data_IF_277336631882
#
_entry.id   IF_277336631882
#
_cell.length_a   1.000
_cell.length_b   1.000
_cell.length_c   1.000
_cell.angle_alpha   90.00
_cell.angle_beta   90.00
_cell.angle_gamma   90.00
#
_symmetry.space_group_name_H-M   'P 1'
#
loop_
_entity.id
_entity.type
_entity.pdbx_description
1 polymer ?
#
# COMPACT_ATOMS: atom_id res chain seq x y z
N UNK A 1 -20.89 6.88 -11.43
CA UNK A 1 -19.89 6.01 -10.88
C UNK A 1 -19.72 7.07 -9.96
N UNK A 2 -19.21 8.09 -9.83
CA UNK A 2 -18.26 8.88 -8.82
C UNK A 2 -19.20 9.65 -7.73
N UNK A 3 -20.43 10.05 -8.42
CA UNK A 3 -21.52 10.09 -7.47
C UNK A 3 -22.53 9.13 -6.61
N UNK A 4 -21.91 8.14 -6.75
CA UNK A 4 -21.86 7.18 -6.07
C UNK A 4 -20.90 6.68 -4.85
N UNK A 5 -19.58 6.89 -5.47
CA UNK A 5 -18.45 7.02 -4.26
C UNK A 5 -18.87 7.97 -3.15
N UNK A 6 -19.41 9.31 -4.01
CA UNK A 6 -19.46 10.45 -3.40
C UNK A 6 -20.60 10.45 -1.63
N UNK A 7 -21.68 9.64 -2.53
CA UNK A 7 -22.41 9.44 -1.62
C UNK A 7 -22.58 8.38 -0.65
N UNK A 8 -21.66 7.75 -0.66
CA UNK A 8 -21.25 6.84 0.21
C UNK A 8 -20.18 6.87 1.04
N UNK A 9 -19.32 8.03 0.91
CA UNK A 9 -18.33 8.72 1.51
C UNK A 9 -19.21 9.14 2.99
N UNK A 10 -18.17 8.72 4.14
CA UNK A 10 -18.47 9.20 5.36
C UNK A 10 -18.80 10.32 5.49
N UNK A 11 -19.18 11.50 6.24
CA UNK A 11 -19.29 12.60 6.62
C UNK A 11 -19.31 13.15 7.94
N UNK A 12 -18.14 13.15 8.53
CA UNK A 12 -18.29 12.90 10.18
C UNK A 12 -19.12 14.22 10.77
N UNK A 13 -19.75 13.42 11.95
CA UNK A 13 -21.08 14.19 12.93
C UNK A 13 -20.32 16.21 13.34
N UNK A 14 -18.97 15.94 13.23
CA UNK A 14 -18.56 17.21 13.80
C UNK A 14 -18.36 18.08 12.98
N UNK A 15 -18.79 17.71 11.57
CA UNK A 15 -18.95 18.68 10.51
C UNK A 15 -20.19 19.73 11.05
N UNK A 16 -19.88 20.95 11.29
CA UNK A 16 -21.33 22.08 11.62
C UNK A 16 -22.02 21.70 10.37
N UNK A 17 -21.30 21.82 8.96
CA UNK A 17 -22.33 21.86 7.69
C UNK A 17 -22.93 20.80 6.80
N UNK A 18 -23.61 20.51 6.53
CA UNK A 18 -24.20 19.78 5.57
C UNK A 18 -23.19 19.19 4.14
N UNK A 19 -23.60 17.78 4.36
CA UNK A 19 -22.90 17.15 3.45
C UNK A 19 -22.93 17.90 1.80
N UNK A 20 -21.70 18.55 1.48
CA UNK A 20 -22.00 19.25 -0.38
C UNK A 20 -22.80 18.39 -1.22
N UNK A 21 -23.08 19.12 -2.07
CA UNK A 21 -23.55 18.32 -3.12
C UNK A 21 -22.22 17.76 -4.37
N UNK A 22 -22.34 16.37 -5.13
CA UNK A 22 -21.49 15.89 -5.52
C UNK A 22 -21.07 17.05 -6.87
N UNK A 23 -21.92 18.10 -7.82
CA UNK A 23 -21.32 18.21 -8.56
C UNK A 23 -20.29 19.89 -7.96
N UNK A 24 -20.59 19.98 -7.02
CA UNK A 24 -19.86 21.52 -5.77
C UNK A 24 -18.22 20.67 -5.84
N UNK A 25 -18.33 19.65 -4.99
CA UNK A 25 -16.82 18.53 -4.95
C UNK A 25 -16.10 18.18 -6.41
N UNK A 26 -17.51 17.66 -7.33
CA UNK A 26 -16.34 17.44 -8.60
C UNK A 26 -17.09 17.99 -9.57
N UNK A 27 -16.32 19.14 -10.54
CA UNK A 27 -17.25 19.65 -11.14
C UNK A 27 -16.30 19.18 -12.38
N UNK A 28 -17.20 19.49 -13.61
CA UNK A 28 -16.23 18.73 -14.98
C UNK A 28 -14.33 18.87 -15.27
N UNK A 29 -14.18 19.93 -14.13
CA UNK A 29 -12.69 19.94 -14.86
C UNK A 29 -11.61 18.99 -13.63
N UNK A 30 -12.37 18.68 -12.51
CA UNK A 30 -11.57 17.55 -11.64
C UNK A 30 -12.02 16.38 -12.16
N UNK A 31 -12.99 15.75 -13.10
CA UNK A 31 -13.50 14.63 -13.97
C UNK A 31 -12.60 14.70 -15.32
N UNK A 32 -12.34 16.22 -15.80
CA UNK A 32 -11.54 15.67 -17.06
C UNK A 32 -9.95 15.59 -16.78
N UNK A 33 -9.40 16.16 -15.58
CA UNK A 33 -8.40 16.13 -15.01
C UNK A 33 -7.97 14.44 -14.20
N UNK A 34 -8.99 13.62 -14.02
CA UNK A 34 -9.00 12.49 -13.57
C UNK A 34 -8.44 11.37 -14.92
N UNK A 35 -9.66 11.58 -15.92
CA UNK A 35 -9.31 10.83 -17.10
C UNK A 35 -7.90 11.08 -17.52
N UNK A 36 -7.71 12.40 -17.91
CA UNK A 36 -6.64 12.32 -18.21
C UNK A 36 -5.06 12.32 -17.62
N UNK A 37 -5.47 11.88 -16.30
CA UNK A 37 -4.63 10.98 -15.28
C UNK A 37 -4.33 9.69 -15.59
N UNK A 38 -5.55 9.16 -16.02
CA UNK A 38 -5.62 7.89 -15.93
C UNK A 38 -4.91 7.56 -17.99
N UNK A 39 -5.52 8.29 -18.54
CA UNK A 39 -4.86 8.17 -19.79
C UNK A 39 -3.64 8.10 -19.76
N UNK A 40 -2.82 9.02 -19.00
CA UNK A 40 -0.99 9.42 -18.75
C UNK A 40 -0.68 8.31 -18.11
N UNK A 41 -1.18 7.23 -17.51
CA UNK A 41 -0.83 5.64 -16.49
C UNK A 41 -0.97 5.33 -17.57
N UNK A 42 -2.24 4.84 -18.41
CA UNK A 42 -2.05 4.16 -19.35
C UNK A 42 -1.00 4.22 -20.11
N UNK A 43 -0.84 5.18 -20.94
CA UNK A 43 0.69 4.99 -21.74
C UNK A 43 1.78 5.05 -20.97
N UNK A 44 1.90 5.19 -20.27
CA UNK A 44 3.16 4.86 -19.67
C UNK A 44 3.28 3.53 -19.32
N UNK A 45 2.15 2.85 -18.79
CA UNK A 45 2.61 0.93 -18.82
C UNK A 45 2.40 0.88 -20.12
N UNK A 46 2.15 1.37 -21.04
CA UNK A 46 2.78 1.04 -22.47
C UNK A 46 4.30 0.92 -22.72
N UNK A 47 4.72 2.49 -22.52
CA UNK A 47 5.87 3.61 -22.87
C UNK A 47 7.08 2.90 -22.15
N UNK A 48 6.80 2.81 -20.86
CA UNK A 48 7.35 2.34 -20.07
C UNK A 48 8.29 0.93 -19.55
N UNK A 49 6.74 0.33 -19.20
CA UNK A 49 6.96 -1.27 -18.96
C UNK A 49 6.72 -1.92 -19.64
N UNK A 50 6.73 -1.51 -21.27
CA UNK A 50 5.98 -2.55 -22.36
C UNK A 50 4.46 -3.51 -22.16
N UNK A 51 3.59 -2.72 -21.30
CA UNK A 51 2.51 -3.60 -20.39
C UNK A 51 1.33 -2.93 -21.36
N UNK A 52 0.88 -3.47 -22.41
CA UNK A 52 -0.56 -3.46 -22.92
C UNK A 52 -1.98 -3.67 -21.80
N UNK A 53 -2.40 -3.17 -21.56
CA UNK A 53 -3.78 -3.47 -21.19
C UNK A 53 -4.50 -4.55 -22.07
N UNK A 54 -4.67 -5.83 -21.76
CA UNK A 54 -5.71 -6.48 -22.59
C UNK A 54 -6.99 -6.65 -21.94
N UNK A 55 -7.87 -7.37 -22.68
CA UNK A 55 -9.19 -7.16 -22.54
C UNK A 55 -9.20 -8.44 -21.49
N UNK A 56 -8.40 -9.54 -21.63
CA UNK A 56 -8.56 -10.73 -20.59
C UNK A 56 -7.83 -10.54 -19.06
N UNK A 57 -7.55 -9.00 -19.16
CA UNK A 57 -6.60 -8.30 -17.94
C UNK A 57 -7.57 -7.88 -17.38
N UNK A 58 -8.54 -7.05 -18.20
CA UNK A 58 -9.83 -6.46 -17.56
C UNK A 58 -10.78 -7.36 -16.90
N UNK A 59 -11.53 -8.46 -17.53
CA UNK A 59 -11.73 -9.30 -17.39
C UNK A 59 -11.27 -9.76 -15.76
N UNK A 60 -10.32 -10.33 -15.89
CA UNK A 60 -9.68 -11.05 -14.37
C UNK A 60 -9.52 -9.90 -13.19
N UNK A 61 -9.95 -8.70 -13.66
CA UNK A 61 -10.06 -7.32 -12.22
C UNK A 61 -11.81 -7.31 -12.09
N UNK A 62 -12.15 -7.57 -12.93
CA UNK A 62 -13.85 -7.50 -12.80
C UNK A 62 -14.06 -8.69 -11.77
N UNK A 63 -13.40 -9.88 -12.06
CA UNK A 63 -13.75 -11.34 -11.64
C UNK A 63 -13.07 -10.76 -9.98
N UNK A 64 -11.97 -9.99 -9.61
CA UNK A 64 -10.99 -9.96 -8.27
C UNK A 64 -12.35 -8.80 -7.71
N UNK A 65 -12.44 -7.60 -8.39
CA UNK A 65 -13.63 -6.79 -7.44
C UNK A 65 -14.64 -7.81 -6.95
N UNK A 66 -15.65 -8.16 -7.94
CA UNK A 66 -16.74 -8.77 -7.89
C UNK A 66 -16.25 -10.30 -6.51
N UNK A 67 -15.28 -11.28 -6.50
CA UNK A 67 -14.47 -11.87 -5.21
C UNK A 67 -14.03 -11.20 -3.86
N UNK A 68 -13.17 -10.31 -4.06
CA UNK A 68 -12.83 -9.83 -2.98
C UNK A 68 -13.19 -8.60 -2.10
N UNK A 69 -14.52 -7.65 -2.95
CA UNK A 69 -14.99 -6.51 -2.33
C UNK A 69 -15.80 -6.96 -0.97
N UNK A 70 -15.10 -6.05 -0.21
CA UNK A 70 -15.73 -6.13 1.52
C UNK A 70 -17.62 -5.17 1.25
N UNK A 71 -17.98 -4.94 -0.16
CA UNK A 71 -19.06 -3.82 -0.19
C UNK A 71 -19.51 -4.51 -0.81
N UNK A 72 -20.25 -5.28 -1.63
CA UNK A 72 -21.20 -6.07 -2.32
C UNK A 72 -22.44 -4.79 -2.83
N UNK A 73 -22.80 -4.88 -1.84
CA UNK A 73 -24.11 -3.59 -2.47
C UNK A 73 -23.58 -2.36 -3.08
N UNK A 74 -22.23 -1.79 -2.49
CA UNK A 74 -21.82 -0.53 -3.34
C UNK A 74 -21.27 -1.05 -4.84
N UNK A 75 -21.00 -2.23 -5.45
CA UNK A 75 -20.33 -2.27 -6.51
C UNK A 75 -21.61 -3.00 -7.13
N UNK A 76 -22.84 -3.44 -6.53
CA UNK A 76 -24.16 -3.24 -7.49
C UNK A 76 -24.39 -2.18 -7.70
N UNK A 77 -24.28 -1.09 -6.74
CA UNK A 77 -24.98 0.07 -7.06
C UNK A 77 -24.14 1.70 -8.17
N UNK A 78 -23.09 0.83 -8.20
CA UNK A 78 -21.73 1.43 -9.02
C UNK A 78 -22.67 1.08 -10.65
N UNK A 79 -22.82 -0.98 -10.50
CA UNK A 79 -23.17 -1.20 -11.93
C UNK A 79 -24.23 -0.71 -12.47
N UNK A 80 -25.46 -0.66 -11.67
CA UNK A 80 -26.98 -0.30 -12.14
C UNK A 80 -26.03 1.64 -12.31
N UNK A 81 -25.54 2.07 -12.03
CA UNK A 81 -25.21 3.44 -12.50
C UNK A 81 -24.35 3.54 -13.94
N UNK A 82 -24.36 2.29 -14.39
CA UNK A 82 -23.65 2.41 -15.55
C UNK A 82 -24.46 1.19 -16.45
N UNK A 83 -25.85 1.14 -15.82
CA UNK A 83 -26.45 0.35 -16.60
C UNK A 83 -26.49 -1.60 -16.80
N UNK A 84 -25.51 -1.70 -15.68
CA UNK A 84 -25.40 -3.21 -16.15
C UNK A 84 -24.84 -3.33 -17.53
N UNK A 85 -24.14 -2.48 -17.89
CA UNK A 85 -23.30 -2.44 -19.46
C UNK A 85 -22.21 -3.13 -19.35
N UNK A 86 -21.67 -4.40 -19.70
CA UNK A 86 -20.42 -4.75 -19.20
C UNK A 86 -19.09 -4.29 -19.60
N UNK A 87 -19.35 -3.01 -20.64
CA UNK A 87 -18.59 -2.97 -21.76
C UNK A 87 -18.28 -0.93 -20.86
N UNK A 88 -19.19 -0.78 -20.18
CA UNK A 88 -18.94 0.35 -19.26
C UNK A 88 -18.32 0.08 -18.13
N UNK A 89 -18.50 -1.34 -17.17
CA UNK A 89 -18.10 -1.54 -16.49
C UNK A 89 -16.34 -1.95 -16.34
N UNK A 90 -16.16 -2.47 -17.85
CA UNK A 90 -15.04 -3.23 -17.93
C UNK A 90 -14.09 -1.48 -17.97
N UNK A 91 -14.77 -0.42 -18.96
CA UNK A 91 -13.98 0.50 -19.56
C UNK A 91 -14.14 1.96 -18.19
N UNK A 92 -14.92 2.12 -17.66
CA UNK A 92 -15.10 2.78 -16.71
C UNK A 92 -14.88 2.91 -15.40
N UNK A 93 -14.82 1.41 -15.17
CA UNK A 93 -15.15 0.70 -13.53
C UNK A 93 -13.47 0.34 -13.39
N UNK A 94 -13.38 -0.95 -14.11
CA UNK A 94 -12.40 -1.79 -13.46
C UNK A 94 -11.03 -1.36 -14.16
N UNK A 95 -10.57 -0.56 -15.94
CA UNK A 95 -10.10 -0.20 -16.25
C UNK A 95 -9.16 1.25 -15.58
N UNK A 96 -9.40 1.71 -14.82
CA UNK A 96 -9.06 2.95 -14.23
C UNK A 96 -8.06 1.92 -12.69
N UNK A 97 -9.03 1.86 -11.84
CA UNK A 97 -8.78 0.72 -10.65
C UNK A 97 -7.65 -0.19 -11.19
N UNK A 98 -7.49 -1.19 -12.25
CA UNK A 98 -6.24 -1.82 -12.68
C UNK A 98 -5.17 -0.86 -13.47
N UNK A 99 -5.09 -0.01 -14.11
CA UNK A 99 -4.36 1.16 -14.34
C UNK A 99 -3.76 1.73 -12.95
N UNK A 100 -4.13 2.14 -12.16
CA UNK A 100 -3.77 2.95 -10.88
C UNK A 100 -2.67 1.70 -9.95
N UNK A 101 -3.50 0.22 -9.65
CA UNK A 101 -2.95 -0.85 -9.38
C UNK A 101 -1.65 -1.04 -9.81
N UNK A 102 -1.44 -1.50 -11.25
CA UNK A 102 -0.60 -1.71 -12.01
C UNK A 102 0.87 -0.57 -12.44
N UNK A 103 0.55 0.67 -12.02
CA UNK A 103 1.16 1.58 -12.36
C UNK A 103 2.30 1.80 -11.22
N UNK A 104 1.75 2.01 -10.18
CA UNK A 104 2.25 1.75 -8.41
C UNK A 104 3.27 0.49 -8.61
N UNK A 105 2.24 -0.32 -8.88
CA UNK A 105 3.41 -1.59 -8.34
C UNK A 105 4.40 -2.03 -9.59
N UNK A 106 4.27 -1.64 -11.07
CA UNK A 106 6.19 -1.53 -11.71
C UNK A 106 6.21 -0.57 -11.11
N UNK A 107 6.29 0.90 -11.11
CA UNK A 107 6.71 1.33 -10.59
C UNK A 107 7.51 1.03 -9.31
N UNK A 108 7.20 0.67 -8.38
CA UNK A 108 7.67 0.12 -7.01
C UNK A 108 8.41 -1.07 -7.09
N UNK A 109 8.96 -1.82 -8.25
CA UNK A 109 9.98 -2.62 -7.88
C UNK A 109 10.30 -2.54 -9.27
N UNK A 110 10.32 -1.15 -9.79
CA UNK A 110 11.61 -1.11 -10.97
C UNK A 110 12.74 -0.61 -10.57
N UNK A 111 13.99 -1.60 -11.14
CA UNK A 111 15.15 -0.95 -10.50
C UNK A 111 15.76 0.19 -11.11
N UNK A 112 15.36 0.48 -12.44
CA UNK A 112 15.65 1.64 -13.18
C UNK A 112 15.65 2.72 -12.04
N UNK A 113 14.59 3.12 -10.98
CA UNK A 113 14.00 3.77 -10.15
C UNK A 113 14.53 3.84 -9.23
N UNK A 114 14.77 2.35 -8.35
CA UNK A 114 15.43 2.23 -7.18
C UNK A 114 16.58 1.69 -6.62
N UNK A 115 16.93 1.36 -8.09
CA UNK A 115 18.81 0.77 -8.13
C UNK A 115 19.42 1.69 -6.95
N UNK A 116 19.38 3.02 -6.99
CA UNK A 116 20.70 4.14 -6.28
C UNK A 116 20.35 3.61 -4.84
N UNK A 117 19.19 3.72 -4.48
CA UNK A 117 19.09 3.10 -3.28
C UNK A 117 18.98 2.38 -2.74
N UNK A 118 18.94 0.92 -3.35
CA UNK A 118 18.70 -0.17 -3.21
C UNK A 118 20.65 -0.82 -2.77
N UNK A 119 21.50 0.15 -3.76
CA UNK A 119 23.37 -0.27 -4.03
C UNK A 119 23.21 0.62 -2.43
N UNK A 120 22.80 1.32 -2.29
CA UNK A 120 23.27 2.59 -0.90
C UNK A 120 22.79 1.38 -0.05
N UNK A 121 21.42 0.89 0.10
CA UNK A 121 21.38 -0.17 1.59
C UNK A 121 22.54 -1.16 1.62
N UNK A 122 22.25 -1.92 0.33
CA UNK A 122 23.35 -3.14 0.45
C UNK A 122 25.16 -2.40 0.45
N UNK A 123 25.49 -1.80 0.17
CA UNK A 123 26.97 -0.90 0.60
C UNK A 123 27.12 -1.29 1.75
N UNK A 124 26.00 -0.10 3.31
CA UNK A 124 25.56 -0.22 4.08
C UNK A 124 25.78 -1.28 4.66
N UNK A 125 24.88 -2.21 4.81
CA UNK A 125 24.61 -3.96 5.11
C UNK A 125 26.50 -4.09 5.33
N UNK A 126 27.02 -4.08 4.02
CA UNK A 126 28.29 -5.02 3.96
C UNK A 126 29.50 -4.13 5.18
N UNK A 127 29.26 -2.61 4.90
CA UNK A 127 30.15 -1.95 5.62
C UNK A 127 29.86 -2.39 7.42
N UNK A 128 28.59 -2.08 7.48
CA UNK A 128 28.87 -2.18 9.55
C UNK A 128 28.58 -2.74 9.84
N UNK A 129 28.09 -4.45 8.95
CA UNK A 129 27.42 -6.00 9.81
C UNK A 129 25.95 -5.51 9.96
N UNK A 130 25.12 -6.28 10.09
CA UNK A 130 24.07 -6.37 10.61
C UNK A 130 23.66 -5.94 12.32
N UNK A 131 24.92 -6.71 12.65
CA UNK A 131 25.25 -5.84 14.48
C UNK A 131 25.13 -4.56 14.84
N UNK A 132 25.18 -3.71 13.96
CA UNK A 132 25.60 -1.99 13.98
C UNK A 132 24.54 -1.52 12.85
N UNK A 133 22.68 -1.84 12.61
CA UNK A 133 22.21 -1.31 12.65
C UNK A 133 21.87 0.61 12.08
N UNK A 134 22.20 0.59 14.02
CA UNK A 134 21.99 2.20 14.10
C UNK A 134 23.09 3.49 13.67
N UNK A 135 24.26 2.63 13.10
CA UNK A 135 25.40 3.59 12.04
C UNK A 135 24.78 3.83 11.11
N UNK A 136 24.05 2.95 10.62
CA UNK A 136 23.38 3.09 9.07
C UNK A 136 22.66 4.28 8.62
N UNK A 137 22.23 5.05 7.53
CA UNK A 137 21.64 6.36 7.20
C UNK A 137 20.29 6.12 7.34
N UNK A 138 19.50 4.67 7.43
CA UNK A 138 17.84 4.66 7.19
C UNK A 138 17.25 5.24 8.46
N UNK A 139 15.83 4.62 8.42
CA UNK A 139 15.71 5.19 9.89
C UNK A 139 15.28 3.51 10.58
N UNK A 140 16.05 4.06 11.94
CA UNK A 140 16.25 2.76 12.28
C UNK A 140 15.45 2.94 13.78
N UNK A 141 14.69 1.90 13.48
CA UNK A 141 13.65 1.22 15.01
C UNK A 141 13.40 0.21 15.63
N UNK A 142 13.32 0.08 16.77
CA UNK A 142 12.92 -1.07 17.71
C UNK A 142 12.14 -1.16 18.40
N UNK A 143 10.97 -2.56 18.01
CA UNK A 143 10.18 -2.67 18.68
C UNK A 143 10.38 -4.04 19.30
N UNK A 144 9.27 -4.19 20.59
CA UNK A 144 9.57 -4.70 21.57
C UNK A 144 7.92 -5.66 21.60
N UNK A 145 8.12 -7.12 20.91
CA UNK A 145 6.95 -7.58 20.83
C UNK A 145 6.48 -9.10 22.06
N UNK A 146 5.44 -8.79 23.32
CA UNK A 146 5.36 -9.91 23.61
C UNK A 146 4.03 -10.24 23.47
N UNK A 147 3.88 -11.65 24.21
CA UNK A 147 2.77 -12.65 23.97
C UNK A 147 1.97 -12.05 25.08
N UNK A 148 0.28 -11.61 24.82
CA UNK A 148 -0.94 -11.73 25.67
C UNK A 148 -2.02 -12.60 25.30
N UNK A 149 -2.17 -13.77 26.72
CA UNK A 149 -2.68 -14.65 26.78
C UNK A 149 -4.20 -13.84 26.74
N UNK A 150 -4.40 -13.16 27.43
CA UNK A 150 -5.62 -12.44 27.43
C UNK A 150 -6.60 -12.02 26.01
N UNK A 151 -5.99 -12.32 24.90
CA UNK A 151 -6.98 -12.32 23.68
C UNK A 151 -7.54 -10.88 22.72
N UNK A 152 -6.57 -10.25 23.36
CA UNK A 152 -6.68 -8.50 23.27
C UNK A 152 -6.05 -8.46 21.83
N UNK A 153 -6.92 -8.11 21.01
CA UNK A 153 -6.06 -7.60 19.27
C UNK A 153 -5.80 -6.68 19.28
N UNK A 154 -4.26 -6.19 18.85
CA UNK A 154 -3.72 -4.98 18.41
C UNK A 154 -4.64 -3.70 19.35
N UNK A 155 -4.56 -3.40 20.48
CA UNK A 155 -4.17 -1.83 20.86
C UNK A 155 -2.80 -1.67 20.64
N UNK A 156 -2.41 -0.78 19.53
CA UNK A 156 -1.54 0.13 19.34
C UNK A 156 -1.57 1.16 20.72
N UNK A 157 -1.25 0.68 21.84
CA UNK A 157 -0.81 1.51 22.74
C UNK A 157 0.56 2.25 22.51
N UNK A 158 0.74 2.97 21.27
CA UNK A 158 1.99 3.94 20.82
C UNK A 158 1.81 4.61 22.23
N UNK A 159 3.04 3.90 23.38
CA UNK A 159 3.31 4.55 24.66
C UNK A 159 4.62 5.73 24.64
N UNK A 160 5.00 6.81 24.15
CA UNK A 160 5.93 7.49 23.88
C UNK A 160 7.14 7.24 23.61
N UNK A 161 7.71 5.96 24.39
CA UNK A 161 9.38 6.37 24.89
C UNK A 161 9.72 4.61 24.40
N UNK A 162 8.98 3.92 24.15
CA UNK A 162 9.30 2.39 24.18
C UNK A 162 8.47 1.65 23.32
N UNK A 163 7.84 1.47 21.79
CA UNK A 163 7.59 0.40 20.92
C UNK A 163 7.43 -0.70 21.55
N UNK A 164 6.40 -1.27 22.48
CA UNK A 164 5.90 -2.26 22.95
C UNK A 164 4.53 -2.69 22.42
N UNK A 165 4.60 -4.18 21.88
CA UNK A 165 3.63 -4.36 21.25
C UNK A 165 2.78 -5.94 21.49
N UNK A 166 1.71 -5.48 22.16
CA UNK A 166 0.95 -7.11 22.76
C UNK A 166 0.59 -7.64 21.36
N UNK A 167 0.81 -9.18 21.13
CA UNK A 167 0.36 -10.06 20.00
C UNK A 167 -0.36 -11.14 20.45
N UNK A 168 -0.88 -11.47 19.84
CA UNK A 168 -1.64 -13.15 19.92
C UNK A 168 -0.52 -13.85 19.90
N UNK A 169 -1.16 -15.52 20.74
CA UNK A 169 -0.16 -16.32 20.12
C UNK A 169 0.31 -16.68 18.41
N UNK A 170 -0.91 -16.45 17.67
CA UNK A 170 -0.80 -16.96 16.67
C UNK A 170 0.46 -15.81 16.01
N UNK A 171 0.10 -14.44 16.29
CA UNK A 171 0.75 -13.01 15.49
C UNK A 171 2.21 -13.54 16.07
N UNK A 172 2.08 -13.69 17.49
CA UNK A 172 3.67 -14.21 17.38
C UNK A 172 4.62 -15.53 17.14
N UNK A 173 3.69 -16.14 16.75
CA UNK A 173 4.75 -17.31 15.88
C UNK A 173 4.40 -16.99 14.51
N UNK A 174 3.88 -15.58 14.02
CA UNK A 174 4.10 -15.49 12.40
C UNK A 174 5.49 -14.77 12.12
N UNK A 175 5.63 -13.65 13.46
CA UNK A 175 6.93 -13.13 13.51
C UNK A 175 7.90 -13.98 14.10
N UNK A 176 7.67 -14.96 14.89
CA UNK A 176 8.98 -15.84 14.79
C UNK A 176 8.94 -16.77 13.36
N UNK A 177 8.21 -17.02 12.51
CA UNK A 177 8.26 -17.44 10.86
C UNK A 177 9.59 -16.25 10.34
N UNK A 178 9.42 -15.00 10.42
CA UNK A 178 9.87 -14.42 9.65
C UNK A 178 11.63 -14.23 10.31
N UNK A 179 11.81 -14.80 11.18
CA UNK A 179 13.17 -14.70 12.20
C UNK A 179 14.01 -15.58 11.09
N UNK A 180 13.86 -16.66 10.06
CA UNK A 180 14.74 -17.24 9.11
C UNK A 180 15.01 -16.15 8.23
N UNK A 181 14.29 -14.92 7.96
CA UNK A 181 14.69 -14.27 6.88
C UNK A 181 15.41 -12.52 7.71
N UNK A 182 16.12 -12.94 8.92
CA UNK A 182 16.55 -11.82 9.52
C UNK A 182 18.06 -12.05 8.74
N UNK A 183 18.53 -10.64 8.85
CA UNK A 183 20.22 -10.99 8.34
C UNK A 183 19.84 -10.02 6.48
N UNK A 184 19.09 -10.20 5.97
CA UNK A 184 19.34 -9.66 4.52
C UNK A 184 18.33 -8.55 4.10
N UNK A 185 18.64 -7.58 2.99
CA UNK A 185 17.87 -6.67 2.51
C UNK A 185 16.84 -7.06 2.15
N UNK A 186 15.23 -6.63 2.36
CA UNK A 186 14.10 -7.45 1.98
C UNK A 186 13.70 -6.04 1.21
N UNK A 187 12.54 -5.93 -0.08
CA UNK A 187 12.24 -4.80 -0.43
C UNK A 187 10.45 -5.26 -0.54
N UNK A 188 9.82 -3.97 -0.20
CA UNK A 188 8.61 -3.59 -0.28
C UNK A 188 7.91 -2.61 -1.26
N UNK A 189 6.54 -2.51 -1.77
CA UNK A 189 6.11 -1.26 -2.38
C UNK A 189 6.77 0.04 -2.18
N UNK A 190 7.03 0.45 -0.79
CA UNK A 190 7.42 1.69 -0.07
C UNK A 190 8.88 1.86 0.25
N UNK A 191 9.65 0.83 0.56
CA UNK A 191 11.05 0.66 1.12
C UNK A 191 11.97 -0.78 0.92
N UNK A 192 13.04 -0.09 0.73
CA UNK A 192 14.00 -1.34 1.52
C UNK A 192 14.45 -1.72 2.81
N UNK A 193 14.34 -2.86 3.46
CA UNK A 193 14.51 -2.48 5.01
C UNK A 193 15.17 -4.00 5.26
N UNK A 194 15.68 -4.38 6.88
CA UNK A 194 16.07 -5.29 6.87
C UNK A 194 15.77 -4.96 8.50
N UNK A 195 15.55 -6.68 8.87
CA UNK A 195 14.91 -6.80 10.02
C UNK A 195 16.29 -7.73 10.54
N UNK A 196 16.70 -7.29 11.68
CA UNK A 196 17.17 -8.30 12.95
C UNK A 196 16.42 -8.23 14.48
N UNK A 197 16.40 -9.55 14.95
CA UNK A 197 16.18 -9.69 16.07
C UNK A 197 17.30 -9.69 16.83
N UNK A 198 17.09 -9.22 18.18
CA UNK A 198 18.06 -9.00 19.61
C UNK A 198 17.63 -10.46 20.28
N UNK A 199 16.96 -11.19 20.70
CA UNK A 199 16.70 -11.85 21.81
C UNK A 199 15.43 -12.25 21.30
N UNK A 200 15.10 -13.80 21.65
CA UNK A 200 14.14 -14.32 21.70
C UNK A 200 14.36 -14.74 23.19
N UNK A 201 13.13 -14.93 23.66
CA UNK A 201 12.76 -15.36 25.12
C UNK A 201 11.47 -15.85 25.27
N UNK A 202 11.04 -16.94 26.15
CA UNK A 202 9.83 -17.46 26.63
C UNK A 202 8.52 -16.10 26.43
N UNK A 203 7.89 -15.70 25.21
CA UNK A 203 7.15 -14.92 25.39
C UNK A 203 7.46 -13.47 25.34
N UNK A 204 8.61 -13.01 24.95
CA UNK A 204 9.21 -11.70 24.16
C UNK A 204 10.05 -12.15 22.97
N UNK A 205 9.71 -10.55 21.97
CA UNK A 205 10.80 -10.91 21.08
C UNK A 205 11.15 -9.21 20.76
N UNK A 206 12.61 -8.92 20.68
CA UNK A 206 12.77 -7.92 20.20
C UNK A 206 13.41 -7.22 19.13
N UNK A 207 12.82 -6.65 18.18
CA UNK A 207 13.06 -6.44 16.78
C UNK A 207 13.42 -5.34 16.62
N UNK A 208 15.24 -5.16 15.59
CA UNK A 208 15.32 -3.92 14.90
C UNK A 208 14.99 -4.17 14.14
N UNK A 209 14.85 -3.06 13.33
CA UNK A 209 14.47 -2.38 11.70
C UNK A 209 15.27 -1.12 11.02
N UNK A 210 15.69 -1.71 10.28
CA UNK A 210 15.78 -0.75 9.67
C UNK A 210 15.49 0.00 8.31
N UNK A 211 15.12 0.87 7.87
CA UNK A 211 14.69 1.58 6.42
C UNK A 211 14.99 2.01 5.61
N UNK A 212 14.91 2.24 4.25
CA UNK A 212 15.55 3.01 3.43
C UNK A 212 14.16 3.14 2.29
N UNK A 213 13.37 4.29 2.45
CA UNK A 213 12.20 4.85 1.74
C UNK A 213 12.33 4.90 0.86
N UNK A 214 11.69 4.47 -0.27
CA UNK A 214 11.60 5.20 -1.92
C UNK A 214 10.92 5.89 -1.70
N UNK A 215 10.96 7.22 -3.30
CA UNK A 215 10.19 7.91 -2.94
C UNK A 215 8.51 7.62 -3.34
N UNK A 216 7.77 8.21 -3.14
CA UNK A 216 6.62 7.74 -3.20
C UNK A 216 5.53 7.94 -4.34
N UNK A 217 4.99 6.83 -5.03
CA UNK A 217 4.57 7.17 -6.41
C UNK A 217 4.09 8.79 -6.81
N UNK A 218 3.11 9.00 -5.48
CA UNK A 218 2.34 10.45 -6.05
C UNK A 218 3.56 11.38 -6.55
N UNK A 219 4.86 11.24 -5.49
CA UNK A 219 5.62 12.37 -5.57
C UNK A 219 6.55 12.30 -6.98
N UNK A 220 6.84 11.32 -7.16
CA UNK A 220 7.35 10.38 -8.55
C UNK A 220 6.31 10.41 -9.89
N UNK A 221 4.95 10.88 -9.82
CA UNK A 221 4.42 10.74 -10.92
C UNK A 221 3.70 12.21 -10.95
N UNK A 222 4.05 12.95 -10.02
CA UNK A 222 3.82 14.32 -10.08
C UNK A 222 5.05 15.49 -11.10
N UNK A 223 6.37 14.69 -10.88
CA UNK A 223 7.59 15.33 -11.35
C UNK A 223 7.44 15.01 -13.14
N UNK A 224 6.92 13.17 -13.35
CA UNK A 224 7.20 12.93 -14.61
C UNK A 224 5.51 12.83 -15.34
#
# INVERSE_FOLDING_TARGET
MESVYWQHRIWPTDNTSAKPAFDTIMPDEIMRAKVEDELRKSNALELLWKRELTGAMLQAEIDRIARDTKKPELIQEIWEALVNNPYLVAECFARPLLIDRLTRNWYAFDSRFHSELKAKAEGELASYSIYNLRSMSGDYSEIHYFLDNNNHSLALKKNTNIDRIYVTEEEFKEIESTLEQSGSLQEDEHQFYITRFKNNRTGQIDVEYMVWKKVPFEQWWQEH
#
